data_IF_826606998028
#
_entry.id   IF_826606998028
#
_cell.length_a   1.000
_cell.length_b   1.000
_cell.length_c   1.000
_cell.angle_alpha   90.00
_cell.angle_beta   90.00
_cell.angle_gamma   90.00
#
_symmetry.space_group_name_H-M   'P 1'
#
loop_
_entity.id
_entity.type
_entity.pdbx_description
1 polymer ?
#
# COMPACT_ATOMS: atom_id res chain seq x y z
N UNK A 1 -13.24 -3.10 14.29
CA UNK A 1 -12.29 -2.70 14.12
C UNK A 1 -11.99 -2.15 12.79
N UNK A 2 -11.16 -0.96 12.76
CA UNK A 2 -11.65 0.11 11.51
C UNK A 2 -10.17 -0.09 10.62
N UNK A 3 -10.25 -0.80 9.30
CA UNK A 3 -8.80 -0.51 8.77
C UNK A 3 -8.73 0.73 7.40
N UNK A 4 -7.57 1.61 7.38
CA UNK A 4 -7.05 1.97 6.35
C UNK A 4 -6.12 1.19 5.45
N UNK A 5 -6.98 1.28 3.75
CA UNK A 5 -6.29 1.01 2.72
C UNK A 5 -6.28 1.85 1.53
N UNK A 6 -4.89 2.37 0.96
CA UNK A 6 -4.51 3.03 0.05
C UNK A 6 -4.17 2.47 -0.95
N UNK A 7 -4.66 2.95 -2.24
CA UNK A 7 -4.75 2.15 -3.24
C UNK A 7 -5.77 1.10 -3.96
N UNK A 8 -7.09 2.20 -2.93
CA UNK A 8 -8.19 0.63 -3.12
C UNK A 8 -9.11 0.56 -3.84
N UNK A 9 -8.76 1.43 -5.10
CA UNK A 9 -9.67 1.90 -6.32
C UNK A 9 -9.56 0.85 -7.27
N UNK A 10 -8.41 -0.07 -6.97
CA UNK A 10 -8.71 -1.39 -8.05
C UNK A 10 -7.35 -2.20 -7.31
N UNK A 11 -6.92 -3.00 -8.13
CA UNK A 11 -5.91 -4.50 -7.99
C UNK A 11 -6.12 -5.42 -6.64
N UNK A 12 -4.84 -5.50 -5.54
CA UNK A 12 -4.66 -6.16 -4.52
C UNK A 12 -5.55 -5.00 -3.86
N UNK A 13 -5.65 -3.67 -3.62
CA UNK A 13 -6.40 -2.76 -2.80
C UNK A 13 -7.67 -2.99 -2.48
N UNK A 14 -8.68 -3.29 -3.58
CA UNK A 14 -9.87 -3.70 -4.09
C UNK A 14 -10.45 -4.71 -3.17
N UNK A 15 -9.80 -6.14 -4.00
CA UNK A 15 -9.73 -7.10 -3.14
C UNK A 15 -9.27 -7.61 -1.76
N UNK A 16 -8.32 -6.69 -1.05
CA UNK A 16 -8.06 -6.63 0.53
C UNK A 16 -9.13 -5.94 0.92
N UNK A 17 -9.72 -5.03 0.40
CA UNK A 17 -11.23 -4.42 0.99
C UNK A 17 -12.06 -5.43 1.18
N UNK A 18 -12.19 -6.52 0.07
CA UNK A 18 -13.70 -7.36 0.07
C UNK A 18 -13.03 -8.37 1.25
N UNK A 19 -12.08 -8.34 1.34
CA UNK A 19 -11.21 -9.58 2.40
C UNK A 19 -11.71 -9.08 3.82
N UNK A 20 -11.62 -8.12 4.03
CA UNK A 20 -11.48 -6.91 5.44
C UNK A 20 -13.31 -6.92 5.74
N UNK A 21 -13.90 -6.63 4.78
CA UNK A 21 -15.16 -6.60 4.47
C UNK A 21 -16.21 -7.70 5.37
N UNK A 22 -15.58 -8.77 5.20
CA UNK A 22 -16.25 -10.11 4.92
C UNK A 22 -15.87 -10.24 6.76
N UNK A 23 -14.91 -9.97 7.00
CA UNK A 23 -14.62 -9.94 8.39
C UNK A 23 -15.00 -8.92 9.39
N UNK A 24 -15.85 -8.00 8.65
CA UNK A 24 -16.82 -7.38 9.64
C UNK A 24 -15.39 -5.81 10.28
N UNK A 25 -15.01 -5.84 9.33
CA UNK A 25 -13.68 -4.54 9.83
C UNK A 25 -14.86 -3.27 9.07
N UNK A 26 -14.68 -2.38 9.31
CA UNK A 26 -14.94 -0.66 9.01
C UNK A 26 -13.97 -0.35 8.09
N UNK A 27 -14.01 0.25 7.45
CA UNK A 27 -13.28 0.68 5.96
C UNK A 27 -12.75 2.00 5.98
N UNK A 28 -11.62 2.48 5.63
CA UNK A 28 -11.51 3.91 5.11
C UNK A 28 -10.90 3.82 3.84
N UNK A 29 -11.02 3.97 2.57
CA UNK A 29 -11.14 3.69 1.57
C UNK A 29 -10.40 4.85 0.60
N UNK A 30 -8.94 4.96 0.30
CA UNK A 30 -8.21 5.41 0.07
C UNK A 30 -7.49 5.72 -1.19
N UNK A 31 -7.90 6.46 -2.59
CA UNK A 31 -7.33 6.65 -3.82
C UNK A 31 -7.41 7.75 -4.20
N UNK A 32 -6.86 8.29 -5.59
CA UNK A 32 -7.60 9.32 -5.97
C UNK A 32 -8.17 9.66 -6.90
N UNK A 33 -9.47 8.52 -7.43
CA UNK A 33 -10.48 8.43 -8.02
C UNK A 33 -11.57 7.95 -7.48
N UNK A 34 -12.21 9.10 -6.73
CA UNK A 34 -12.96 9.12 -6.04
C UNK A 34 -14.34 8.16 -5.98
N UNK A 35 -14.62 8.52 -7.52
CA UNK A 35 -15.71 7.80 -7.83
C UNK A 35 -15.96 5.97 -7.89
N UNK A 36 -14.55 5.75 -8.18
CA UNK A 36 -14.25 4.28 -8.00
C UNK A 36 -14.26 3.95 -6.45
N UNK A 37 -14.05 4.77 -5.78
CA UNK A 37 -14.37 4.42 -4.38
C UNK A 37 -15.66 4.34 -3.71
N UNK A 38 -16.15 5.17 -4.28
CA UNK A 38 -17.42 4.91 -4.12
C UNK A 38 -18.49 3.62 -4.61
N UNK A 39 -18.03 3.51 -5.60
CA UNK A 39 -18.43 2.42 -6.22
C UNK A 39 -18.16 0.98 -5.12
N UNK A 40 -17.30 0.98 -4.90
CA UNK A 40 -16.05 0.33 -4.31
C UNK A 40 -17.11 -0.06 -2.87
N UNK A 41 -17.30 1.28 -2.09
CA UNK A 41 -18.19 1.23 -1.28
C UNK A 41 -19.55 0.80 -0.67
N UNK A 42 -20.22 0.88 -2.38
CA UNK A 42 -21.76 0.69 -2.61
C UNK A 42 -21.68 -1.12 -2.44
N UNK A 43 -20.50 -1.82 -2.66
CA UNK A 43 -20.37 -3.02 -3.21
C UNK A 43 -19.78 -4.00 -1.69
N UNK A 44 -19.57 -2.81 -0.76
CA UNK A 44 -19.06 -3.97 0.06
C UNK A 44 -20.00 -4.01 1.50
N UNK A 45 -20.10 -5.38 2.32
CA UNK A 45 -20.90 -5.33 3.40
C UNK A 45 -20.92 -4.74 4.23
N UNK A 46 -20.19 -3.90 4.63
CA UNK A 46 -19.92 -3.35 6.01
C UNK A 46 -19.37 -1.38 5.96
N UNK A 47 -19.67 -0.89 6.83
CA UNK A 47 -19.26 0.74 6.42
C UNK A 47 -18.23 1.22 6.24
N UNK A 48 -17.91 1.76 5.40
CA UNK A 48 -17.07 2.79 4.09
C UNK A 48 -16.92 3.71 4.40
N UNK A 49 -15.96 4.48 4.72
CA UNK A 49 -15.27 5.88 4.19
C UNK A 49 -14.50 5.84 3.00
N UNK A 50 -14.97 6.81 2.42
CA UNK A 50 -14.35 7.02 1.09
C UNK A 50 -13.23 8.64 1.08
N UNK A 51 -11.95 8.51 1.14
CA UNK A 51 -11.38 9.56 1.09
C UNK A 51 -10.82 9.52 -0.14
N UNK A 52 -10.90 10.71 -0.95
CA UNK A 52 -10.31 10.99 -1.99
C UNK A 52 -8.41 11.80 -1.85
N UNK A 53 -7.72 11.02 -1.77
CA UNK A 53 -6.43 11.53 -1.85
C UNK A 53 -5.20 11.01 -2.30
N UNK A 54 -4.06 11.90 -2.74
CA UNK A 54 -3.25 11.96 -3.68
C UNK A 54 -1.90 11.43 -2.59
N UNK A 55 -1.35 10.39 -2.20
CA UNK A 55 -0.65 9.73 -1.24
C UNK A 55 0.83 10.54 -1.54
N UNK A 56 0.74 10.46 -3.07
CA UNK A 56 2.40 10.96 -3.77
C UNK A 56 2.67 12.59 -2.74
N UNK A 57 1.20 13.25 -2.36
CA UNK A 57 1.97 14.43 -1.56
C UNK A 57 2.30 13.96 -0.49
N UNK A 58 3.11 15.12 -0.15
CA UNK A 58 3.50 14.89 1.62
C UNK A 58 2.10 15.08 2.38
N UNK A 59 1.66 16.06 1.98
CA UNK A 59 1.02 17.15 3.16
C UNK A 59 -0.36 16.19 3.07
N UNK A 60 -1.05 15.86 1.88
CA UNK A 60 -2.62 14.82 1.73
C UNK A 60 -2.02 13.60 2.61
N UNK A 61 -0.90 13.20 2.47
CA UNK A 61 -0.68 11.86 3.12
C UNK A 61 -0.38 12.11 4.70
N UNK A 62 -0.60 12.95 5.16
CA UNK A 62 -0.33 13.35 6.92
C UNK A 62 -1.65 13.72 7.01
N UNK A 63 -2.45 14.56 5.92
CA UNK A 63 -3.92 14.97 6.39
C UNK A 63 -5.18 13.66 6.57
N UNK A 64 -4.40 12.64 5.31
CA UNK A 64 -4.88 11.26 5.56
C UNK A 64 -5.10 10.53 6.81
N UNK A 65 -3.77 10.65 7.16
CA UNK A 65 -3.54 9.54 8.57
C UNK A 65 -4.42 10.55 9.80
N UNK A 66 -4.30 11.99 10.06
CA UNK A 66 -4.67 12.56 11.07
C UNK A 66 -6.00 12.67 10.56
N UNK A 67 -7.02 12.35 10.04
CA UNK A 67 -8.59 12.57 9.71
C UNK A 67 -8.65 10.73 10.26
N UNK A 68 -8.42 10.05 10.04
CA UNK A 68 -8.50 8.48 10.08
C UNK A 68 -8.05 8.09 11.81
N UNK A 69 -7.16 8.54 11.99
CA UNK A 69 -6.13 8.13 13.35
C UNK A 69 -7.28 8.08 14.65
N UNK A 70 -7.38 7.28 15.38
CA UNK A 70 -8.32 6.94 16.44
C UNK A 70 -7.95 5.69 17.48
N UNK A 71 -8.76 5.73 18.74
CA UNK A 71 -8.80 4.43 19.28
C UNK A 71 -8.95 3.15 18.27
N UNK A 72 -10.19 3.38 17.25
CA UNK A 72 -10.77 2.43 17.10
C UNK A 72 -9.88 1.69 15.52
N UNK A 73 -8.88 2.68 14.85
CA UNK A 73 -7.87 2.43 13.73
C UNK A 73 -7.05 1.41 14.14
N UNK A 74 -7.29 0.06 13.67
CA UNK A 74 -6.72 -1.07 14.24
C UNK A 74 -5.61 -1.36 13.20
N UNK A 75 -5.95 -1.25 11.74
CA UNK A 75 -5.30 -1.77 10.28
C UNK A 75 -4.57 -0.66 9.88
N UNK A 76 -3.51 -0.26 8.80
CA UNK A 76 -3.18 0.30 7.82
C UNK A 76 -2.87 -0.93 6.74
N UNK A 77 -3.26 -0.69 5.86
CA UNK A 77 -2.68 -1.06 4.45
C UNK A 77 -1.92 0.08 3.24
N UNK A 78 -0.63 0.10 3.58
CA UNK A 78 -0.01 0.67 2.20
C UNK A 78 0.09 -0.20 0.91
N UNK A 79 -1.01 -0.35 0.32
CA UNK A 79 -0.73 -0.82 -1.32
C UNK A 79 -1.13 -0.02 -2.16
N UNK A 80 -1.27 1.78 -1.89
CA UNK A 80 -0.86 2.31 -3.10
C UNK A 80 0.41 2.85 -3.73
N UNK A 81 0.86 2.42 -5.15
CA UNK A 81 1.97 1.88 -5.66
C UNK A 81 1.57 1.71 -6.90
N UNK A 82 2.62 2.08 -7.81
CA UNK A 82 3.01 1.91 -9.58
C UNK A 82 4.26 1.45 -9.38
N UNK A 83 4.22 0.86 -11.14
CA UNK A 83 5.75 0.78 -11.83
C UNK A 83 6.14 1.77 -13.02
N UNK A 84 7.19 2.03 -13.09
CA UNK A 84 7.34 2.49 -15.11
C UNK A 84 8.46 1.46 -15.41
N UNK A 85 8.16 1.49 -16.46
CA UNK A 85 8.83 -0.09 -17.49
C UNK A 85 9.71 0.74 -18.36
N UNK A 86 11.12 0.88 -18.77
CA UNK A 86 11.67 1.83 -19.78
C UNK A 86 13.33 1.51 -19.22
N UNK A 87 14.15 1.54 -20.20
CA UNK A 87 15.62 1.82 -20.05
C UNK A 87 15.72 3.14 -19.19
N UNK A 88 16.28 3.02 -17.85
CA UNK A 88 16.89 4.35 -17.20
C UNK A 88 17.21 5.58 -18.04
N UNK A 89 17.91 5.32 -19.14
CA UNK A 89 18.04 6.60 -19.73
C UNK A 89 17.00 7.45 -20.35
N UNK A 90 15.93 6.73 -20.56
CA UNK A 90 14.72 6.92 -21.74
C UNK A 90 13.54 7.50 -20.89
N UNK A 91 13.40 6.68 -19.55
CA UNK A 91 12.67 6.59 -18.32
C UNK A 91 12.40 8.43 -18.30
N UNK A 92 11.04 9.28 -17.80
CA UNK A 92 11.27 10.45 -17.13
C UNK A 92 10.97 10.66 -15.56
N UNK A 93 11.68 11.68 -15.90
CA UNK A 93 12.21 11.90 -14.66
C UNK A 93 11.51 11.94 -13.38
N UNK A 94 10.19 13.14 -13.73
CA UNK A 94 9.37 13.35 -12.79
C UNK A 94 8.09 12.43 -12.56
N UNK A 95 7.89 10.96 -13.37
CA UNK A 95 7.43 10.37 -13.11
C UNK A 95 7.99 9.22 -12.15
N UNK A 96 10.24 8.90 -12.23
CA UNK A 96 10.06 8.36 -11.52
C UNK A 96 10.05 9.00 -9.81
N UNK A 97 10.04 10.56 -10.15
CA UNK A 97 10.28 11.01 -8.65
C UNK A 97 8.54 10.51 -7.92
N UNK A 98 7.60 10.69 -9.11
CA UNK A 98 6.57 10.49 -8.55
C UNK A 98 6.16 9.07 -8.25
N UNK A 99 6.66 8.26 -8.52
CA UNK A 99 6.86 6.92 -8.16
C UNK A 99 7.27 6.70 -6.86
N UNK A 100 8.34 7.20 -6.71
CA UNK A 100 9.19 7.10 -5.53
C UNK A 100 8.32 7.89 -4.44
N UNK A 101 7.72 9.14 -4.30
CA UNK A 101 6.81 9.84 -3.30
C UNK A 101 5.42 8.81 -3.14
N UNK A 102 4.92 8.30 -4.38
CA UNK A 102 4.10 7.03 -4.12
C UNK A 102 4.56 5.88 -3.43
N UNK A 103 5.60 4.71 -3.88
CA UNK A 103 6.09 4.15 -3.44
C UNK A 103 6.93 4.01 -2.08
N UNK A 104 7.47 5.06 -1.79
CA UNK A 104 8.30 4.88 -0.75
C UNK A 104 8.04 6.12 0.49
N UNK A 105 7.89 7.25 -0.24
CA UNK A 105 7.44 8.17 0.59
C UNK A 105 6.57 7.88 1.74
N UNK A 106 5.18 8.12 1.03
CA UNK A 106 3.94 7.90 1.29
C UNK A 106 4.20 6.52 2.47
N UNK A 107 4.70 5.31 1.64
CA UNK A 107 5.01 4.17 2.82
C UNK A 107 5.29 4.53 4.10
N UNK A 108 6.45 5.33 3.80
CA UNK A 108 7.54 5.50 5.09
C UNK A 108 6.38 6.29 6.16
N UNK A 109 5.82 7.40 5.58
CA UNK A 109 5.00 8.29 6.69
C UNK A 109 3.76 7.85 7.02
N UNK A 110 3.57 6.80 6.10
CA UNK A 110 1.78 5.75 6.97
C UNK A 110 2.12 5.13 8.01
N UNK A 111 3.28 4.90 7.84
CA UNK A 111 3.96 3.50 8.19
C UNK A 111 4.36 4.10 10.17
N UNK A 112 5.78 4.98 10.04
CA UNK A 112 5.92 5.60 10.76
C UNK A 112 4.49 6.41 11.93
N UNK A 113 3.58 6.84 11.19
CA UNK A 113 2.55 8.02 12.05
C UNK A 113 1.71 6.50 12.53
N UNK A 114 1.47 5.71 11.59
CA UNK A 114 0.46 4.12 12.59
C UNK A 114 1.71 3.55 13.53
N UNK A 115 2.73 2.90 13.22
CA UNK A 115 3.83 2.65 14.49
C UNK A 115 3.81 3.31 15.81
N UNK A 116 3.77 4.58 15.60
CA UNK A 116 3.88 5.41 16.75
C UNK A 116 2.33 5.71 17.50
N UNK A 117 1.28 5.34 17.24
CA UNK A 117 0.20 5.40 17.63
C UNK A 117 0.06 3.93 18.23
N UNK A 118 0.08 3.17 16.76
CA UNK A 118 0.14 1.82 17.56
C UNK A 118 0.79 1.09 18.92
N UNK A 119 1.93 1.40 18.72
CA UNK A 119 2.95 1.26 20.26
C UNK A 119 2.85 1.85 21.42
N UNK A 120 1.66 3.09 21.00
CA UNK A 120 1.00 3.86 22.62
C UNK A 120 -0.04 2.97 23.49
N UNK A 121 -0.60 2.61 21.96
CA UNK A 121 -2.11 1.97 22.52
C UNK A 121 -1.81 0.52 22.68
N UNK A 122 -0.58 0.03 22.55
CA UNK A 122 -0.25 -1.57 22.48
C UNK A 122 -1.02 -2.55 21.91
N UNK A 123 -1.23 -1.69 20.48
CA UNK A 123 -2.03 -3.38 19.60
C UNK A 123 -2.01 -2.48 18.44
N UNK A 124 -1.87 -3.09 17.48
CA UNK A 124 -2.48 -2.85 15.97
C UNK A 124 -1.55 -3.25 14.80
N UNK A 125 -2.19 -3.10 13.33
CA UNK A 125 -1.65 -4.15 12.52
C UNK A 125 -0.79 -3.29 11.07
N UNK A 126 0.08 -3.29 10.33
CA UNK A 126 0.36 -3.33 9.53
C UNK A 126 1.12 -3.28 8.21
N UNK A 127 0.06 -3.47 6.60
CA UNK A 127 0.66 -4.31 5.73
C UNK A 127 1.24 -3.90 4.65
N UNK A 128 2.56 -3.62 4.60
CA UNK A 128 3.44 -2.97 3.02
C UNK A 128 3.11 -3.89 2.29
N UNK A 129 2.51 -3.50 0.98
CA UNK A 129 2.64 -3.88 -0.25
C UNK A 129 3.56 -4.11 -0.54
N UNK A 130 4.90 -4.75 -0.52
CA UNK A 130 6.33 -4.90 -1.30
C UNK A 130 5.70 -5.60 -2.85
N UNK A 131 6.70 -6.20 -2.87
CA UNK A 131 6.68 -7.28 -4.54
C UNK A 131 8.01 -8.21 -4.22
N UNK A 132 7.95 -8.88 -5.04
CA UNK A 132 8.79 -10.19 -5.62
C UNK A 132 10.11 -9.19 -6.14
N UNK A 133 9.90 -8.22 -6.45
CA UNK A 133 10.70 -6.72 -7.72
C UNK A 133 11.64 -6.66 -6.09
N UNK A 134 11.04 -6.69 -4.84
CA UNK A 134 12.13 -6.58 -3.48
C UNK A 134 13.39 -6.91 -3.18
N UNK A 135 13.43 -8.29 -4.12
CA UNK A 135 14.68 -9.23 -3.68
C UNK A 135 15.63 -8.76 -4.95
N UNK A 136 15.40 -8.45 -5.58
CA UNK A 136 16.37 -8.99 -6.85
C UNK A 136 16.44 -7.25 -7.18
N UNK A 137 17.94 -7.05 -8.41
CA UNK A 137 17.89 -5.98 -9.10
C UNK A 137 16.83 -6.29 -10.61
N UNK A 138 16.33 -5.31 -11.16
CA UNK A 138 15.52 -4.86 -12.33
C UNK A 138 16.02 -4.12 -13.27
N UNK A 139 16.30 -4.76 -14.56
CA UNK A 139 16.77 -3.93 -15.17
C UNK A 139 14.97 -3.19 -16.25
N UNK A 140 15.05 -2.41 -16.81
CA UNK A 140 14.07 -1.91 -17.33
C UNK A 140 12.84 -1.53 -16.52
N UNK A 141 12.88 -1.94 -15.32
CA UNK A 141 12.21 -1.34 -13.68
C UNK A 141 13.11 -0.87 -12.69
N UNK A 142 14.31 -0.21 -13.31
CA UNK A 142 15.23 -0.19 -12.07
C UNK A 142 14.71 0.61 -10.61
N UNK A 143 14.16 1.50 -10.96
CA UNK A 143 13.64 2.26 -10.00
C UNK A 143 12.32 1.95 -9.06
N UNK A 144 11.26 0.95 -9.40
CA UNK A 144 10.17 0.45 -8.94
C UNK A 144 11.19 -0.94 -8.41
N UNK A 145 12.08 -1.69 -8.44
CA UNK A 145 13.10 -2.53 -8.08
C UNK A 145 13.18 -1.67 -6.52
N UNK A 146 14.19 -0.94 -6.76
CA UNK A 146 14.39 -0.02 -5.87
C UNK A 146 13.53 0.12 -4.70
N UNK A 147 12.41 0.70 -5.19
CA UNK A 147 11.50 1.26 -4.10
C UNK A 147 10.97 -0.01 -3.30
N UNK A 148 10.40 -0.98 -4.02
CA UNK A 148 9.94 -2.23 -3.55
C UNK A 148 10.82 -3.47 -2.65
N UNK A 149 12.63 -2.93 -2.87
CA UNK A 149 13.08 -3.69 -1.98
C UNK A 149 13.57 -2.63 -0.30
N UNK A 150 13.18 -0.84 -0.94
CA UNK A 150 13.12 0.10 0.44
C UNK A 150 12.27 -0.80 1.29
N UNK A 151 10.89 -0.76 1.00
CA UNK A 151 9.30 -0.75 1.52
C UNK A 151 9.51 -2.41 2.40
N UNK A 152 10.18 -3.46 1.44
CA UNK A 152 10.53 -4.60 2.27
C UNK A 152 11.45 -4.82 3.30
N UNK A 153 12.82 -3.97 3.01
CA UNK A 153 13.77 -4.00 4.06
C UNK A 153 13.32 -2.82 5.22
N UNK A 154 12.36 -1.96 4.85
CA UNK A 154 11.95 -0.95 6.04
C UNK A 154 10.99 -1.94 6.94
N UNK A 155 10.41 -2.11 6.19
CA UNK A 155 8.96 -3.87 7.26
C UNK A 155 9.87 -4.73 7.92
N UNK A 156 11.42 -5.00 7.46
CA UNK A 156 11.54 -5.65 8.13
C UNK A 156 12.31 -5.70 9.20
N UNK A 157 13.31 -4.64 9.27
CA UNK A 157 14.13 -4.03 9.90
C UNK A 157 13.23 -3.27 11.83
N UNK A 158 11.53 -3.04 10.84
CA UNK A 158 10.89 -2.03 12.23
C UNK A 158 10.00 -3.26 12.66
N UNK A 159 10.01 -4.73 12.02
CA UNK A 159 9.85 -5.65 12.85
C UNK A 159 10.37 -6.32 13.52
N UNK A 160 12.04 -6.42 13.54
CA UNK A 160 12.77 -7.02 14.54
C UNK A 160 13.32 -5.95 15.13
N UNK A 161 12.90 -4.14 15.71
CA UNK A 161 12.82 -3.41 16.23
C UNK A 161 11.45 -3.86 17.03
N UNK A 162 10.68 -3.74 16.95
CA UNK A 162 8.99 -4.36 17.50
C UNK A 162 9.24 -5.22 18.36
N UNK A 163 9.41 -6.42 17.64
CA UNK A 163 10.05 -7.93 18.60
C UNK A 163 11.15 -7.73 19.91
N UNK A 164 11.97 -6.35 19.70
CA UNK A 164 13.02 -6.38 21.01
C UNK A 164 12.03 -5.67 21.48
N UNK A 165 11.41 -4.77 21.75
CA UNK A 165 10.68 -3.79 22.66
C UNK A 165 9.61 -5.10 23.24
N UNK A 166 9.04 -6.11 22.79
CA UNK A 166 8.25 -6.71 23.14
C UNK A 166 6.79 -6.60 23.00
N UNK A 167 6.52 -5.07 21.71
CA UNK A 167 5.63 -4.54 21.11
C UNK A 167 4.44 -5.73 20.74
N UNK A 168 3.19 -5.74 21.02
CA UNK A 168 1.65 -6.35 20.47
C UNK A 168 1.73 -6.00 19.34
N UNK A 169 2.40 -4.71 18.77
CA UNK A 169 2.46 -4.06 17.17
C UNK A 169 3.34 -5.27 16.06
N UNK A 170 2.06 -5.71 15.36
CA UNK A 170 2.72 -6.29 13.85
C UNK A 170 2.64 -5.41 12.72
N UNK A 171 3.76 -5.89 12.31
CA UNK A 171 4.24 -5.25 11.07
C UNK A 171 5.04 -6.26 10.07
N UNK A 172 4.04 -6.27 8.92
CA UNK A 172 4.35 -7.57 7.34
C UNK A 172 4.53 -6.36 6.16
N UNK A 173 5.24 -7.58 5.22
CA UNK A 173 5.34 -7.19 4.05
C UNK A 173 4.61 -8.15 3.47
N UNK A 174 3.69 -7.70 2.29
CA UNK A 174 3.05 -8.71 1.60
C UNK A 174 4.15 -8.52 -0.22
N UNK A 175 4.36 -9.55 -0.44
CA UNK A 175 5.57 -9.73 -1.56
C UNK A 175 5.23 -11.02 -2.55
N UNK A 176 3.81 -9.83 -3.29
CA UNK A 176 3.43 -10.74 -4.76
C UNK A 176 4.26 -10.91 -5.90
N UNK A 177 4.22 -11.99 -6.69
CA UNK A 177 4.40 -12.23 -7.55
C UNK A 177 3.60 -11.34 -8.56
N UNK A 178 3.93 -11.60 -10.56
CA UNK A 178 2.99 -10.85 -11.09
C UNK A 178 1.35 -11.00 -10.72
N UNK A 179 1.02 -10.06 -10.58
CA UNK A 179 -0.80 -9.95 -10.66
C UNK A 179 -1.25 -9.66 -11.80
N UNK A 180 -2.29 -10.28 -11.87
CA UNK A 180 -3.13 -9.36 -13.18
C UNK A 180 -3.98 -8.46 -12.81
N UNK A 181 -3.74 -7.31 -12.97
CA UNK A 181 -4.33 -6.19 -12.18
C UNK A 181 -4.24 -4.63 -13.27
N UNK A 182 -4.66 -3.39 -12.95
CA UNK A 182 -4.57 -2.49 -13.35
C UNK A 182 -2.95 -1.95 -13.84
N UNK A 183 -1.82 -2.60 -12.57
CA UNK A 183 -0.84 -2.20 -12.53
C UNK A 183 -0.13 -2.04 -14.07
N UNK A 184 -0.46 -3.55 -14.82
CA UNK A 184 0.46 -4.02 -16.11
C UNK A 184 0.43 -2.75 -16.78
N UNK A 185 -0.82 -2.16 -17.03
CA UNK A 185 -1.66 -1.26 -17.93
C UNK A 185 -0.61 0.19 -17.41
N UNK A 186 -0.55 0.49 -15.93
CA UNK A 186 0.23 1.59 -15.43
C UNK A 186 1.33 1.26 -16.05
N UNK A 187 1.89 0.14 -15.71
CA UNK A 187 3.20 0.28 -15.80
C UNK A 187 3.74 0.16 -17.75
N UNK A 188 2.92 -0.53 -18.10
CA UNK A 188 3.32 -0.25 -19.52
C UNK A 188 4.02 -1.25 -19.47
N UNK A 189 3.82 -2.49 -19.16
CA UNK A 189 5.05 -4.14 -18.80
C UNK A 189 3.74 -5.26 -19.22
N UNK A 190 4.20 -5.59 -20.09
CA UNK A 190 4.12 -7.50 -20.47
C UNK A 190 4.48 -8.20 -20.09
N UNK A 191 4.36 -8.90 -18.76
CA UNK A 191 5.08 -10.27 -18.16
C UNK A 191 5.19 -11.55 -19.12
N UNK A 192 5.54 -11.93 -19.42
CA UNK A 192 6.03 -13.00 -19.95
C UNK A 192 5.32 -14.56 -18.93
N UNK A 193 4.97 -14.37 -17.93
CA UNK A 193 3.81 -15.22 -17.20
C UNK A 193 2.72 -14.59 -17.01
N UNK A 194 1.58 -15.67 -17.10
CA UNK A 194 0.16 -15.26 -16.81
C UNK A 194 0.30 -14.26 -15.08
N UNK A 195 -0.18 -13.70 -14.66
CA UNK A 195 -0.68 -12.55 -13.48
C UNK A 195 -1.33 -13.97 -12.84
N UNK A 196 -1.41 -13.93 -11.59
CA UNK A 196 -2.12 -14.19 -10.58
C UNK A 196 -3.27 -13.76 -10.14
N UNK A 197 -4.34 -14.27 -10.08
CA UNK A 197 -5.64 -13.38 -9.79
C UNK A 197 -5.21 -12.90 -8.40
N UNK A 198 -5.76 -11.36 -8.46
CA UNK A 198 -5.41 -10.52 -7.13
C UNK A 198 -6.60 -11.36 -6.47
N UNK A 199 -7.63 -11.98 -6.28
CA UNK A 199 -8.29 -13.14 -5.07
C UNK A 199 -7.46 -13.95 -4.72
N UNK A 200 -6.15 -14.10 -5.55
CA UNK A 200 -5.78 -15.27 -4.94
C UNK A 200 -4.09 -15.19 -3.81
N UNK A 201 -4.24 -13.60 -4.19
CA UNK A 201 -2.64 -13.37 -2.97
C UNK A 201 -3.18 -12.72 -1.82
#
# INVERSE_FOLDING_TARGET
MKALITGASSGLGREMAFALAERGCELVLCARREERLRELAAELPTVCHVIAADVSDEEECRLLYSAVRGDDLEIVINNAGFGLFGEFLDTDLDEELRMIDTNIRAVHILTKLAVQDFAKRGHGYILNVASSAGFLPGPLMATYYATKNYVLRLTQALREELRHRNSAVKVCALCPGPVDTEFNKVAGVRFALNGLDAKRV
#
